data_IF_402673096511
#
_entry.id   IF_402673096511
#
_cell.length_a   1.000
_cell.length_b   1.000
_cell.length_c   1.000
_cell.angle_alpha   90.00
_cell.angle_beta   90.00
_cell.angle_gamma   90.00
#
_symmetry.space_group_name_H-M   'P 1'
#
loop_
_entity.id
_entity.type
_entity.pdbx_description
1 polymer ?
#
# COMPACT_ATOMS: atom_id res chain seq x y z
N UNK A 1 -4.10 -16.32 5.83
CA UNK A 1 -3.87 -15.42 5.26
C UNK A 1 -2.86 -14.28 5.57
N UNK A 2 -1.89 -14.04 4.18
CA UNK A 2 -0.61 -13.16 4.99
C UNK A 2 -1.43 -11.63 4.27
N UNK A 3 -1.18 -10.52 4.85
CA UNK A 3 -1.33 -9.15 4.76
C UNK A 3 -0.10 -8.59 3.79
N UNK A 4 -0.22 -8.27 2.77
CA UNK A 4 0.59 -7.10 1.76
C UNK A 4 0.36 -5.73 1.76
N UNK A 5 1.08 -5.25 2.02
CA UNK A 5 0.43 -3.25 2.31
C UNK A 5 1.79 -2.76 1.41
N UNK A 6 0.93 -2.13 -0.07
CA UNK A 6 1.73 -1.73 -0.90
C UNK A 6 1.66 0.27 -0.65
N UNK A 7 2.40 0.64 -1.09
CA UNK A 7 2.84 1.97 -0.85
C UNK A 7 3.76 2.69 -1.81
N UNK A 8 2.97 3.66 -2.26
CA UNK A 8 3.89 4.35 -2.87
C UNK A 8 4.51 5.90 -2.22
N UNK A 9 5.76 5.93 -2.05
CA UNK A 9 6.10 6.92 -1.47
C UNK A 9 7.29 8.25 -2.24
N UNK A 10 6.97 9.76 -1.93
CA UNK A 10 8.59 10.34 -2.63
C UNK A 10 9.22 10.01 -1.63
N UNK A 11 11.23 10.32 -1.69
CA UNK A 11 12.00 10.05 -1.26
C UNK A 11 12.01 10.80 0.23
N UNK A 12 11.18 11.91 0.15
CA UNK A 12 11.27 12.64 1.42
C UNK A 12 9.44 12.07 2.33
N UNK A 13 8.98 10.85 1.80
CA UNK A 13 8.26 10.10 2.14
C UNK A 13 6.61 10.79 2.62
N UNK A 14 6.40 11.11 1.15
CA UNK A 14 5.34 11.80 1.04
C UNK A 14 4.21 10.64 0.12
N UNK A 15 3.01 9.87 0.39
CA UNK A 15 2.28 9.03 -0.58
C UNK A 15 1.02 9.70 -1.43
N UNK A 16 0.71 11.06 -0.74
CA UNK A 16 -0.51 11.61 -1.28
C UNK A 16 -0.12 12.25 -2.98
N UNK A 17 -1.70 11.71 -3.64
CA UNK A 17 -1.49 11.86 -4.79
C UNK A 17 -0.41 11.68 -5.93
N UNK A 18 -0.01 10.26 -5.68
CA UNK A 18 1.30 9.51 -6.45
C UNK A 18 0.68 9.95 -8.19
N UNK A 19 -0.68 9.10 -8.49
CA UNK A 19 -1.15 9.35 -10.03
C UNK A 19 -1.47 10.55 -10.93
N UNK A 20 -1.91 11.17 -9.93
CA UNK A 20 -2.13 12.77 -10.99
C UNK A 20 -2.00 14.08 -10.14
N UNK A 21 -1.71 15.32 -10.69
CA UNK A 21 -1.93 16.55 -9.76
C UNK A 21 -3.45 16.86 -8.89
N UNK A 22 -4.52 16.43 -9.58
CA UNK A 22 -5.96 16.14 -8.60
C UNK A 22 -6.61 14.86 -8.26
N UNK A 23 -5.50 14.10 -8.15
CA UNK A 23 -5.84 12.66 -7.49
C UNK A 23 -6.32 12.90 -5.95
N UNK A 24 -5.61 13.50 -5.43
CA UNK A 24 -5.84 13.78 -3.86
C UNK A 24 -5.39 15.78 -3.51
N UNK A 25 -6.11 16.51 -3.76
CA UNK A 25 -5.76 17.60 -3.31
C UNK A 25 -6.51 18.25 -1.76
N UNK A 26 -6.74 16.79 -1.46
CA UNK A 26 -7.34 16.97 0.15
C UNK A 26 -6.55 17.95 1.12
N UNK A 27 -6.89 19.15 2.19
CA UNK A 27 -5.99 19.41 2.73
C UNK A 27 -5.50 20.68 2.32
N UNK A 28 -5.36 21.01 0.79
CA UNK A 28 -4.76 22.12 0.22
C UNK A 28 -3.57 21.42 -0.15
N UNK A 29 -3.60 20.13 -0.82
CA UNK A 29 -2.32 19.64 -1.44
C UNK A 29 -2.78 20.03 -2.64
N UNK A 30 -1.29 20.27 -3.42
CA UNK A 30 -1.09 21.01 -5.06
C UNK A 30 0.10 20.63 -5.49
N UNK A 31 0.81 18.99 -5.16
CA UNK A 31 1.83 18.76 -5.75
C UNK A 31 1.87 17.11 -6.30
N UNK A 32 0.42 16.80 -6.67
CA UNK A 32 0.23 15.42 -6.76
C UNK A 32 0.57 14.98 -8.52
N UNK A 33 0.99 13.85 -8.46
CA UNK A 33 1.15 13.32 -10.27
C UNK A 33 2.46 12.68 -10.05
N UNK A 34 3.33 13.01 -9.51
CA UNK A 34 4.89 12.77 -8.84
C UNK A 34 5.13 11.16 -9.19
N UNK A 35 4.52 10.25 -9.01
CA UNK A 35 5.06 9.41 -9.25
C UNK A 35 5.39 8.88 -10.95
N UNK A 36 3.95 9.21 -11.70
CA UNK A 36 3.62 9.13 -12.95
C UNK A 36 4.50 9.35 -13.79
N UNK A 37 5.62 10.17 -13.92
CA UNK A 37 7.02 10.75 -14.70
C UNK A 37 8.40 9.86 -14.51
N UNK A 38 7.99 8.67 -13.76
CA UNK A 38 8.38 7.38 -13.41
C UNK A 38 8.47 6.00 -13.92
N UNK A 39 7.26 5.98 -13.61
CA UNK A 39 6.13 4.34 -14.06
C UNK A 39 7.55 3.68 -15.75
N UNK A 40 7.78 2.78 -15.69
CA UNK A 40 8.34 2.10 -16.62
C UNK A 40 7.77 0.65 -16.50
N UNK A 41 8.16 -0.01 -17.97
CA UNK A 41 7.99 -1.54 -17.94
C UNK A 41 8.43 -2.39 -16.56
N UNK A 42 9.11 -2.08 -16.26
CA UNK A 42 9.24 -3.21 -14.76
C UNK A 42 9.15 -2.63 -13.65
N UNK A 43 8.53 -1.54 -13.46
CA UNK A 43 8.09 -1.18 -12.34
C UNK A 43 5.85 -1.86 -12.85
N UNK A 44 5.77 -1.43 -13.54
CA UNK A 44 4.52 -2.36 -14.27
C UNK A 44 4.39 -3.74 -13.99
N UNK A 45 5.43 -4.30 -14.76
CA UNK A 45 5.82 -5.84 -14.71
C UNK A 45 5.50 -6.39 -12.76
N UNK A 46 6.11 -5.94 -12.41
CA UNK A 46 6.32 -6.32 -11.08
C UNK A 46 5.45 -6.01 -10.08
N UNK A 47 4.26 -5.02 -10.28
CA UNK A 47 3.39 -4.25 -9.53
C UNK A 47 2.04 -5.18 -10.14
N UNK A 48 1.98 -5.60 -11.11
CA UNK A 48 0.88 -6.93 -11.71
C UNK A 48 1.43 -8.06 -10.87
N UNK A 49 2.50 -8.37 -10.82
CA UNK A 49 2.92 -9.60 -10.52
C UNK A 49 2.55 -9.67 -9.15
N UNK A 50 2.28 -8.22 -8.50
CA UNK A 50 2.06 -8.52 -7.19
C UNK A 50 0.69 -8.26 -6.64
N UNK A 51 -0.24 -7.96 -7.75
CA UNK A 51 -1.30 -8.01 -7.82
C UNK A 51 -2.06 -9.47 -7.84
N UNK A 52 -0.95 -10.29 -8.48
CA UNK A 52 -1.71 -11.52 -9.47
C UNK A 52 -1.48 -12.65 -7.85
N UNK A 53 -0.70 -12.12 -6.80
CA UNK A 53 -0.80 -12.89 -5.89
C UNK A 53 -1.97 -12.75 -4.90
N UNK A 54 -2.59 -11.49 -5.07
CA UNK A 54 -4.23 -11.37 -4.21
C UNK A 54 -5.36 -12.31 -4.00
N UNK A 55 -6.15 -12.93 -2.86
CA UNK A 55 -7.05 -13.31 -2.95
C UNK A 55 -8.18 -12.43 -3.27
N UNK A 56 -7.81 -11.53 -2.76
CA UNK A 56 -9.17 -10.35 -1.90
C UNK A 56 -8.44 -8.96 -2.19
N UNK A 57 -8.82 -7.51 -2.33
CA UNK A 57 -8.51 -6.21 -1.63
C UNK A 57 -8.82 -5.89 -0.28
N UNK A 58 -7.84 -5.29 0.38
CA UNK A 58 -8.45 -4.74 1.68
C UNK A 58 -8.77 -2.95 2.20
N UNK A 59 -9.23 -2.63 1.36
CA UNK A 59 -9.04 -1.24 0.61
C UNK A 59 -10.25 -0.34 2.13
N UNK A 60 -9.71 0.92 2.94
CA UNK A 60 -10.50 1.69 3.58
C UNK A 60 -11.83 2.55 2.67
N UNK A 61 -12.55 3.01 3.18
CA UNK A 61 -13.52 3.77 2.42
C UNK A 61 -13.15 4.51 1.34
N UNK A 62 -12.09 5.27 1.41
CA UNK A 62 -12.07 6.73 0.61
C UNK A 62 -11.07 6.18 -0.36
N UNK A 63 -10.35 4.99 -0.54
CA UNK A 63 -9.72 4.46 -1.46
C UNK A 63 -10.63 3.20 -2.50
N UNK A 64 -11.83 2.84 -1.68
CA UNK A 64 -12.63 2.22 -2.07
C UNK A 64 -13.31 3.07 -2.59
N UNK A 65 -14.08 4.02 -2.22
CA UNK A 65 -14.62 5.06 -3.17
C UNK A 65 -14.26 5.40 -4.58
N UNK A 66 -13.00 5.96 -4.33
CA UNK A 66 -12.28 5.94 -5.50
C UNK A 66 -11.97 5.29 -6.63
N UNK A 67 -11.80 3.93 -6.21
CA UNK A 67 -11.25 2.65 -6.79
C UNK A 67 -12.44 1.96 -7.45
N UNK A 68 -13.98 1.92 -7.01
CA UNK A 68 -14.81 1.99 -7.64
C UNK A 68 -15.65 2.61 -8.61
N UNK A 69 -14.76 4.03 -8.58
CA UNK A 69 -15.55 5.11 -9.70
C UNK A 69 -14.69 4.86 -10.64
N UNK A 70 -13.20 4.55 -10.35
CA UNK A 70 -12.20 4.57 -11.96
C UNK A 70 -11.96 3.15 -12.50
N UNK A 71 -11.89 1.86 -11.60
CA UNK A 71 -11.47 0.89 -12.43
C UNK A 71 -12.54 -0.14 -13.44
N UNK A 72 -14.04 0.71 -12.90
CA UNK A 72 -14.60 -0.20 -13.72
C UNK A 72 -14.56 0.88 -15.05
N UNK A 73 -14.25 1.80 -15.30
CA UNK A 73 -14.30 2.76 -16.85
C UNK A 73 -12.89 2.32 -17.31
N UNK A 74 -11.86 1.82 -16.78
CA UNK A 74 -10.81 1.44 -17.60
C UNK A 74 -10.97 0.00 -18.88
N UNK A 75 -11.12 0.45 -19.79
CA UNK A 75 -11.80 -0.22 -21.32
C UNK A 75 -10.51 -0.97 -21.89
N UNK A 76 -9.02 -0.82 -21.97
CA UNK A 76 -8.01 -1.33 -22.91
C UNK A 76 -7.98 -2.58 -22.13
N UNK A 77 -8.10 -3.23 -23.07
CA UNK A 77 -7.67 -4.64 -22.85
C UNK A 77 -6.21 -4.88 -22.46
N UNK A 78 -5.23 -4.42 -22.63
CA UNK A 78 -4.06 -4.82 -22.26
C UNK A 78 -3.51 -4.03 -21.16
N UNK A 79 -4.42 -3.24 -20.30
CA UNK A 79 -3.67 -2.90 -18.85
C UNK A 79 -4.07 -4.09 -18.21
N UNK A 80 -2.92 -4.34 -17.19
CA UNK A 80 -2.37 -5.78 -16.99
C UNK A 80 -3.08 -5.49 -15.45
N UNK A 81 -3.87 -4.65 -14.79
CA UNK A 81 -4.41 -4.55 -13.57
C UNK A 81 -6.04 -4.66 -13.72
N UNK A 82 -6.47 -4.71 -14.98
CA UNK A 82 -8.13 -4.03 -14.81
C UNK A 82 -8.47 -5.19 -14.31
N UNK A 83 -8.97 -6.43 -15.13
CA UNK A 83 -9.36 -7.82 -14.66
C UNK A 83 -8.95 -7.96 -13.36
N UNK A 84 -7.88 -8.07 -12.97
CA UNK A 84 -7.77 -8.64 -11.29
C UNK A 84 -8.18 -7.83 -10.85
N UNK A 85 -8.24 -6.24 -11.02
CA UNK A 85 -8.82 -5.15 -9.56
C UNK A 85 -10.53 -5.62 -10.00
N UNK A 86 -10.71 -5.54 -10.82
CA UNK A 86 -12.41 -5.86 -11.11
C UNK A 86 -13.45 -7.21 -10.70
N UNK A 87 -11.87 -7.79 -10.61
CA UNK A 87 -12.92 -9.15 -10.05
C UNK A 87 -12.64 -9.68 -9.02
N UNK A 88 -11.32 -9.17 -8.12
CA UNK A 88 -10.97 -9.65 -6.57
C UNK A 88 -12.08 -9.52 -5.60
N UNK A 89 -12.19 -9.94 -4.40
CA UNK A 89 -13.07 -9.72 -3.67
C UNK A 89 -12.46 -8.68 -3.00
N UNK A 90 -13.21 -7.81 -2.03
CA UNK A 90 -13.31 -6.48 -1.76
C UNK A 90 -13.43 -6.32 -0.16
N UNK A 91 -12.96 -6.41 0.68
CA UNK A 91 -13.11 -6.44 1.85
C UNK A 91 -12.83 -4.64 2.62
N UNK A 92 -14.01 -4.23 2.65
CA UNK A 92 -13.80 -2.62 2.83
C UNK A 92 -14.58 -2.25 4.21
N UNK A 93 -13.06 -2.46 4.74
CA UNK A 93 -12.68 -1.51 6.41
C UNK A 93 -13.78 -0.23 6.54
N UNK A 94 -14.83 -0.21 7.00
CA UNK A 94 -15.59 1.02 7.42
C UNK A 94 -17.04 0.53 8.30
N UNK A 95 -17.08 1.79 9.12
CA UNK A 95 -17.72 2.00 10.03
C UNK A 95 -19.35 2.73 9.31
N UNK A 96 -19.13 3.23 8.18
CA UNK A 96 -20.08 4.50 7.62
C UNK A 96 -20.85 3.90 6.35
N UNK A 97 -19.71 3.19 5.24
CA UNK A 97 -20.33 2.79 3.91
C UNK A 97 -21.62 2.16 4.13
N UNK A 98 -22.64 1.89 3.65
CA UNK A 98 -23.63 0.85 3.90
C UNK A 98 -23.90 -0.16 3.05
N UNK A 99 -23.54 -0.22 1.67
CA UNK A 99 -23.33 -1.00 0.41
C UNK A 99 -22.48 -0.68 -0.64
N UNK A 100 -21.48 -1.43 -0.86
CA UNK A 100 -20.76 -1.20 -1.94
C UNK A 100 -21.29 -1.68 -3.32
N UNK A 101 -20.93 -0.76 -4.49
CA UNK A 101 -20.96 -0.49 -5.60
C UNK A 101 -20.48 -1.24 -6.75
N UNK A 102 -19.19 -1.87 -6.02
CA UNK A 102 -18.15 -2.41 -6.67
C UNK A 102 -17.79 -3.86 -6.70
N UNK A 103 -18.27 -4.78 -7.03
CA UNK A 103 -18.76 -6.15 -6.68
C UNK A 103 -16.82 -7.44 -7.18
N UNK A 104 -17.25 -8.18 -6.22
CA UNK A 104 -17.76 -8.38 -5.18
C UNK A 104 -17.48 -7.78 -4.01
N UNK A 105 -18.10 -7.31 -3.32
CA UNK A 105 -18.08 -6.50 -1.74
C UNK A 105 -18.49 -6.67 -0.85
N UNK A 106 -17.64 -6.93 0.63
CA UNK A 106 -17.76 -7.22 1.78
C UNK A 106 -17.08 -6.13 2.73
N UNK A 107 -18.36 -5.54 3.29
CA UNK A 107 -18.11 -4.50 4.37
C UNK A 107 -17.84 -5.15 5.72
N UNK A 108 -16.45 -5.05 6.14
CA UNK A 108 -16.10 -5.34 7.38
C UNK A 108 -16.09 -3.94 8.52
N UNK A 109 -17.09 -4.29 9.69
CA UNK A 109 -17.45 -3.22 10.42
C UNK A 109 -17.11 -3.42 11.70
N UNK A 110 -16.79 -2.52 12.41
CA UNK A 110 -16.47 -2.15 13.72
C UNK A 110 -14.94 -2.06 14.28
N UNK A 111 -14.24 -2.72 15.01
CA UNK A 111 -13.10 -1.90 15.19
C UNK A 111 -11.88 -2.60 14.28
N UNK A 112 -11.56 -1.57 13.40
CA UNK A 112 -9.96 -2.91 12.09
C UNK A 112 -9.46 -3.74 12.64
N UNK A 113 -8.58 -3.85 13.72
CA UNK A 113 -7.66 -4.23 14.25
C UNK A 113 -8.44 -5.54 14.05
N UNK A 114 -9.46 -5.90 15.15
CA UNK A 114 -10.12 -6.94 15.23
C UNK A 114 -10.32 -7.88 14.19
N UNK A 115 -11.36 -7.28 13.01
CA UNK A 115 -12.39 -7.30 12.25
C UNK A 115 -11.21 -7.83 11.14
N UNK A 116 -10.36 -7.21 10.70
CA UNK A 116 -9.04 -7.75 9.97
C UNK A 116 -8.56 -8.69 10.58
N UNK A 117 -8.22 -8.93 12.05
CA UNK A 117 -7.28 -10.27 11.84
C UNK A 117 -7.99 -11.48 12.28
N UNK A 118 -9.60 -11.03 12.64
CA UNK A 118 -10.52 -12.29 12.06
C UNK A 118 -10.26 -12.69 10.60
N UNK A 119 -10.70 -11.74 9.68
CA UNK A 119 -10.46 -11.99 8.43
C UNK A 119 -8.82 -12.57 7.94
N UNK A 120 -7.98 -12.36 8.65
CA UNK A 120 -6.89 -13.04 8.43
C UNK A 120 -6.05 -14.50 8.87
N UNK A 121 -7.13 -14.41 9.79
CA UNK A 121 -7.27 -16.11 10.64
C UNK A 121 -7.66 -16.89 8.99
N UNK A 122 -8.74 -16.91 7.99
CA UNK A 122 -9.11 -17.61 7.28
C UNK A 122 -7.89 -18.20 6.28
N UNK A 123 -8.63 -19.13 5.37
CA UNK A 123 -7.66 -19.91 4.57
C UNK A 123 -7.58 -18.95 3.69
N UNK A 124 -6.52 -18.80 2.82
CA UNK A 124 -6.17 -17.88 1.80
C UNK A 124 -4.48 -17.86 1.49
N UNK A 125 -4.25 -17.18 0.18
CA UNK A 125 -2.73 -16.61 0.20
C UNK A 125 -2.45 -15.02 0.90
N UNK A 126 -2.95 -13.91 0.03
CA UNK A 126 -3.12 -12.71 0.35
C UNK A 126 -3.70 -12.30 0.15
N UNK A 127 -4.21 -11.20 1.32
CA UNK A 127 -5.04 -9.64 1.30
C UNK A 127 -3.97 -8.59 1.01
N UNK A 128 -4.45 -7.60 -0.31
CA UNK A 128 -3.68 -6.42 -0.65
C UNK A 128 -4.33 -5.33 -0.16
N UNK A 129 -3.61 -4.54 0.44
CA UNK A 129 -3.55 -3.16 0.94
C UNK A 129 -3.02 -2.28 -0.37
N UNK A 130 -4.00 -1.72 -1.32
CA UNK A 130 -2.83 -0.66 -2.09
C UNK A 130 -3.37 1.04 -2.01
N UNK A 131 -2.70 1.67 -1.32
CA UNK A 131 -3.07 2.99 -0.48
C UNK A 131 -3.65 2.62 0.79
N UNK A 132 -4.77 3.49 0.96
CA UNK A 132 -5.39 3.04 2.47
C UNK A 132 -4.37 3.41 2.86
N UNK A 133 -3.12 4.40 3.25
CA UNK A 133 -2.30 4.46 4.42
C UNK A 133 -2.64 4.61 5.77
N UNK A 134 -3.81 5.38 6.01
CA UNK A 134 -4.40 5.62 7.05
C UNK A 134 -4.46 4.32 7.87
N UNK A 135 -5.24 3.17 7.08
CA UNK A 135 -5.59 1.94 7.57
C UNK A 135 -4.34 1.18 7.68
N UNK A 136 -3.59 0.86 6.05
CA UNK A 136 -2.12 -0.01 6.33
C UNK A 136 -1.60 0.74 7.51
N UNK A 137 -1.66 1.80 7.65
CA UNK A 137 -0.32 2.04 9.07
C UNK A 137 -1.17 1.73 10.64
N UNK A 138 -2.38 1.94 10.93
CA UNK A 138 -2.78 1.47 11.33
C UNK A 138 -2.80 -0.54 11.98
N UNK A 139 -2.70 -1.02 10.69
CA UNK A 139 -2.36 -2.19 10.54
C UNK A 139 -0.96 -2.67 10.92
N UNK A 140 -0.54 -1.92 10.15
CA UNK A 140 1.10 -1.89 10.62
C UNK A 140 1.59 -1.92 12.07
N UNK A 141 1.57 -1.08 12.58
CA UNK A 141 1.24 -0.65 13.91
C UNK A 141 0.75 -1.65 14.92
N UNK A 142 -0.27 -2.50 14.46
CA UNK A 142 -1.09 -3.40 15.25
C UNK A 142 -0.49 -4.45 14.95
N UNK A 143 1.04 -4.76 14.07
CA UNK A 143 1.73 -6.07 13.70
C UNK A 143 0.54 -6.96 13.10
N UNK A 144 -0.02 -6.90 11.98
CA UNK A 144 -0.68 -7.43 11.25
C UNK A 144 -0.09 -7.45 9.59
N UNK A 145 0.04 -7.05 9.73
CA UNK A 145 0.68 -6.44 8.28
C UNK A 145 2.39 -7.75 8.41
N UNK A 146 2.10 -8.43 7.01
CA UNK A 146 3.50 -9.41 6.92
C UNK A 146 4.71 -9.08 6.34
N UNK A 147 3.85 -8.08 4.70
CA UNK A 147 4.55 -7.94 3.85
C UNK A 147 4.30 -6.02 3.64
N UNK A 148 5.46 -5.50 3.71
CA UNK A 148 5.45 -4.18 3.13
C UNK A 148 6.53 -4.11 1.90
N UNK A 149 5.35 -3.36 0.94
CA UNK A 149 5.76 -3.30 -0.69
C UNK A 149 5.94 -1.76 -0.49
N UNK A 150 7.04 -1.04 -0.46
CA UNK A 150 7.51 0.05 -0.66
C UNK A 150 7.96 0.40 -2.41
N UNK A 151 7.30 1.59 -3.14
CA UNK A 151 8.11 2.05 -4.08
C UNK A 151 8.33 3.24 -3.97
N UNK A 152 9.74 3.88 -4.06
CA UNK A 152 10.65 4.76 -3.51
C UNK A 152 10.43 6.08 -4.64
N UNK A 153 9.75 6.79 -5.27
CA UNK A 153 10.19 7.58 -6.21
C UNK A 153 11.08 8.65 -5.94
N UNK A 154 12.09 8.90 -6.86
CA UNK A 154 13.30 9.92 -6.62
C UNK A 154 12.37 11.08 -7.02
N UNK A 155 11.84 11.70 -5.99
CA UNK A 155 10.99 13.30 -6.07
C UNK A 155 10.93 13.96 -4.56
N UNK A 156 10.91 15.11 -4.43
CA UNK A 156 10.90 15.66 -3.19
C UNK A 156 9.61 16.58 -2.96
N UNK A 157 8.37 16.28 -2.47
CA UNK A 157 7.55 17.20 -2.62
C UNK A 157 7.60 18.08 -1.40
N UNK A 158 7.92 17.68 -0.28
CA UNK A 158 8.39 19.07 0.99
C UNK A 158 6.99 18.66 2.08
N UNK A 159 5.73 18.75 1.36
CA UNK A 159 4.58 18.78 1.80
C UNK A 159 3.70 17.93 1.36
N UNK A 160 2.78 17.02 2.43
CA UNK A 160 1.83 16.42 1.76
C UNK A 160 1.66 15.32 3.08
N UNK A 161 0.51 14.26 3.12
CA UNK A 161 0.34 13.11 3.83
C UNK A 161 1.67 12.17 3.70
N UNK A 162 2.23 11.93 4.77
CA UNK A 162 3.20 10.40 4.84
C UNK A 162 2.59 9.62 5.22
N UNK A 163 3.21 8.27 4.51
CA UNK A 163 2.88 6.80 5.16
C UNK A 163 3.23 6.82 6.45
N UNK A 164 4.73 6.41 6.90
CA UNK A 164 4.97 6.70 8.09
C UNK A 164 4.42 7.59 9.33
N UNK A 165 3.61 8.21 9.03
CA UNK A 165 3.56 9.40 10.28
C UNK A 165 2.60 9.02 11.86
N UNK A 166 3.48 9.02 12.88
CA UNK A 166 3.11 8.63 13.85
C UNK A 166 2.99 7.03 14.59
N UNK A 167 3.97 6.12 13.80
CA UNK A 167 3.71 4.56 14.65
C UNK A 167 3.61 4.85 16.54
N UNK A 168 2.91 3.85 16.56
CA UNK A 168 2.65 3.36 17.76
C UNK A 168 3.37 3.21 18.83
N UNK A 169 4.89 2.59 17.99
CA UNK A 169 6.11 1.80 18.46
C UNK A 169 6.52 1.51 17.23
N UNK A 170 8.00 1.10 17.51
CA UNK A 170 8.91 1.21 16.34
C UNK A 170 8.56 -0.45 15.73
N UNK A 171 8.58 -0.26 14.01
CA UNK A 171 8.40 -1.81 13.81
C UNK A 171 10.09 -1.98 13.06
N UNK A 172 10.06 -3.18 13.34
CA UNK A 172 11.20 -3.89 12.40
C UNK A 172 10.61 -4.58 11.08
N UNK A 173 12.02 -4.18 10.32
CA UNK A 173 11.72 -4.37 8.64
C UNK A 173 12.93 -5.27 8.22
N UNK A 174 12.98 -6.75 7.84
CA UNK A 174 13.86 -7.44 7.61
C UNK A 174 13.61 -7.03 5.56
N UNK A 175 14.61 -6.40 5.07
CA UNK A 175 14.59 -6.28 3.35
C UNK A 175 14.92 -7.91 2.88
N UNK A 176 13.96 -8.07 2.29
CA UNK A 176 14.38 -9.92 1.52
C UNK A 176 14.07 -9.35 0.16
N UNK A 177 13.85 -8.35 -0.74
CA UNK A 177 13.78 -8.15 -2.36
C UNK A 177 14.24 -6.75 -2.37
N UNK A 178 14.97 -6.21 -3.63
CA UNK A 178 14.76 -5.19 -4.02
C UNK A 178 15.44 -4.82 -5.30
N UNK A 179 14.84 -3.85 -6.00
CA UNK A 179 14.80 -3.54 -7.64
C UNK A 179 15.15 -2.43 -7.93
N UNK A 180 15.72 -1.82 -8.88
CA UNK A 180 15.62 -0.47 -8.86
C UNK A 180 15.42 -0.23 -10.90
N UNK A 181 14.24 0.19 -10.84
CA UNK A 181 13.89 0.47 -12.30
C UNK A 181 14.53 1.52 -13.35
N UNK A 182 14.66 1.93 -14.51
CA UNK A 182 15.45 2.73 -15.39
C UNK A 182 14.83 3.93 -15.06
N UNK A 183 13.90 4.32 -14.74
CA UNK A 183 13.48 5.31 -14.51
C UNK A 183 13.30 6.12 -12.99
N UNK A 184 14.18 5.16 -12.34
CA UNK A 184 14.89 5.51 -11.06
C UNK A 184 13.87 5.28 -9.80
N UNK A 185 13.03 4.40 -9.97
CA UNK A 185 11.81 4.04 -8.69
C UNK A 185 12.68 2.59 -8.22
N UNK A 186 12.53 2.93 -7.02
CA UNK A 186 13.26 1.85 -5.78
C UNK A 186 11.79 0.94 -5.57
N UNK A 187 12.26 -0.66 -5.87
CA UNK A 187 10.59 -1.40 -5.50
C UNK A 187 11.10 -2.03 -4.17
N UNK A 188 10.68 -1.88 -2.76
CA UNK A 188 11.62 -2.56 -1.85
C UNK A 188 10.68 -3.43 -1.55
N UNK A 189 10.95 -4.92 -0.78
CA UNK A 189 9.88 -5.56 -0.45
C UNK A 189 10.74 -5.83 1.12
N UNK A 190 9.95 -5.60 2.03
CA UNK A 190 10.03 -6.33 3.66
C UNK A 190 9.21 -7.18 4.73
N UNK A 191 10.11 -7.68 5.09
CA UNK A 191 9.29 -9.02 5.78
C UNK A 191 8.84 -7.81 7.42
N UNK A 192 8.16 -8.15 8.26
CA UNK A 192 7.41 -7.47 9.39
C UNK A 192 8.43 -8.28 10.30
N UNK A 193 9.28 -8.07 11.06
CA UNK A 193 9.99 -8.67 12.38
C UNK A 193 9.91 -8.76 14.00
N UNK A 194 8.53 -7.94 14.03
CA UNK A 194 8.31 -7.26 15.20
C UNK A 194 8.99 -5.94 15.71
N UNK A 195 9.29 -6.04 16.71
CA UNK A 195 9.49 -4.93 17.11
C UNK A 195 11.21 -4.38 16.16
N UNK A 196 11.45 -2.54 16.26
CA UNK A 196 12.85 -2.96 15.47
C UNK A 196 14.01 -2.83 16.41
N UNK A 197 14.88 -3.62 15.81
CA UNK A 197 16.18 -3.83 16.80
C UNK A 197 16.96 -2.41 16.75
N UNK A 198 17.37 -1.74 18.42
CA UNK A 198 18.16 -0.82 18.45
C UNK A 198 19.15 -1.40 19.39
N UNK A 199 20.59 -0.93 18.60
CA UNK A 199 21.82 -0.81 19.24
C UNK A 199 22.58 -0.41 19.39
N UNK A 200 23.52 0.26 20.95
CA UNK A 200 24.52 1.07 20.74
C UNK A 200 25.81 1.00 19.55
N UNK A 201 26.40 2.11 19.11
CA UNK A 201 27.47 2.01 18.39
C UNK A 201 28.98 1.55 18.76
N UNK A 202 29.48 0.29 18.89
CA UNK A 202 30.86 0.23 19.32
C UNK A 202 31.89 0.40 18.51
N UNK A 203 31.62 1.34 17.72
CA UNK A 203 32.86 1.66 16.77
C UNK A 203 33.27 0.91 14.87
N UNK A 204 33.59 1.55 14.11
CA UNK A 204 33.56 0.67 12.96
C UNK A 204 34.46 -0.39 12.55
N UNK A 205 34.71 -1.02 13.52
CA UNK A 205 35.77 -2.34 13.54
C UNK A 205 34.58 -3.45 14.48
N UNK A 206 33.25 -2.94 14.70
CA UNK A 206 32.55 -4.08 15.03
C UNK A 206 31.76 -4.60 13.94
N UNK A 207 31.80 -3.29 12.78
CA UNK A 207 31.08 -4.12 11.43
C UNK A 207 32.10 -4.48 10.03
N UNK A 208 33.22 -5.17 10.46
CA UNK A 208 34.28 -5.33 9.64
C UNK A 208 35.18 -6.53 9.82
#
# INVERSE_FOLDING_TARGET
>A
MKIALTEFVTLDGVSQGPGSPTEDTSDGFTRGGWLVPHLDELFVRRTSDWLDLADGLLPGRRTYEAFARDWPQITDPDDPYTERMNSLPKYVVTNTLTEGSWHPTTVLRGDPIQTVGELKAQPGRELQIHGSARLGNALLAAGLVDTLRLVVAPAVTGSGRRLLDHPSGPVGLQLFRHEVTANGLLLLQYETVGAAPVAEYEGVTAFV
#
